data_IF_440300707028
#
_entry.id   IF_440300707028
#
_cell.length_a   1.000
_cell.length_b   1.000
_cell.length_c   1.000
_cell.angle_alpha   90.00
_cell.angle_beta   90.00
_cell.angle_gamma   90.00
#
_symmetry.space_group_name_H-M   'P 1'
#
loop_
_entity.id
_entity.type
_entity.pdbx_description
1 polymer ?
#
# COMPACT_ATOMS: atom_id res chain seq x y z
N UNK A 1 -10.50 13.91 11.74
CA UNK A 1 -9.66 14.93 11.34
C UNK A 1 -10.54 15.25 9.63
N UNK A 2 -11.11 16.31 9.67
CA UNK A 2 -11.21 16.85 8.34
C UNK A 2 -10.54 17.19 7.09
N UNK A 3 -10.06 16.78 5.86
CA UNK A 3 -9.38 16.95 5.10
C UNK A 3 -8.51 18.48 4.69
N UNK A 4 -10.02 19.07 4.95
CA UNK A 4 -9.56 21.14 5.25
C UNK A 4 -8.68 20.92 5.81
N UNK A 5 -8.60 20.37 6.88
CA UNK A 5 -8.09 21.18 8.13
C UNK A 5 -6.26 20.62 7.77
N UNK A 6 -6.26 19.32 7.38
CA UNK A 6 -5.17 18.64 7.34
C UNK A 6 -4.44 19.42 6.10
N UNK A 7 -4.99 19.85 5.16
CA UNK A 7 -4.65 20.45 4.03
C UNK A 7 -3.93 22.39 4.92
N UNK A 8 -4.86 22.45 5.34
CA UNK A 8 -4.35 24.05 6.12
C UNK A 8 -3.28 23.78 7.08
N UNK A 9 -2.75 23.05 7.92
CA UNK A 9 -1.83 22.36 8.24
C UNK A 9 -0.49 21.94 7.05
N UNK A 10 -0.89 21.38 6.27
CA UNK A 10 -0.14 21.09 5.10
C UNK A 10 0.87 22.31 4.77
N UNK A 11 -0.06 22.61 4.00
CA UNK A 11 0.17 24.39 3.30
C UNK A 11 0.91 25.43 4.13
N UNK A 12 0.36 25.21 5.37
CA UNK A 12 1.35 26.27 6.71
C UNK A 12 2.74 26.38 6.97
N UNK A 13 2.88 24.85 6.59
CA UNK A 13 4.03 24.20 7.12
C UNK A 13 5.08 24.22 5.90
N UNK A 14 4.48 24.48 4.38
CA UNK A 14 5.51 24.40 3.25
C UNK A 14 6.79 25.45 3.07
N UNK A 15 6.31 26.61 3.92
CA UNK A 15 7.35 27.53 3.75
C UNK A 15 8.37 27.37 5.05
N UNK A 16 8.47 26.15 5.84
CA UNK A 16 9.25 25.55 6.90
C UNK A 16 10.20 24.27 6.12
N UNK A 17 9.26 23.73 4.82
CA UNK A 17 10.49 22.54 4.06
C UNK A 17 11.63 23.19 3.82
N UNK A 18 13.00 22.45 4.08
CA UNK A 18 13.74 22.49 3.05
C UNK A 18 13.62 22.67 1.47
N UNK A 19 12.97 21.99 1.40
CA UNK A 19 12.62 21.61 -0.70
C UNK A 19 11.52 22.78 -0.73
N UNK A 20 10.50 23.68 -0.17
CA UNK A 20 10.42 24.37 -0.67
C UNK A 20 10.91 26.21 -0.39
N UNK A 21 12.21 26.17 0.05
CA UNK A 21 12.99 27.37 0.42
C UNK A 21 14.19 26.81 -0.20
N UNK A 22 15.20 28.54 -0.80
CA UNK A 22 16.83 28.46 -1.15
C UNK A 22 17.65 28.07 -0.30
N UNK A 23 17.95 27.13 -0.25
CA UNK A 23 18.78 26.25 0.57
C UNK A 23 20.64 27.24 0.83
N UNK A 24 20.81 27.80 -0.67
CA UNK A 24 21.52 29.00 -1.04
C UNK A 24 21.32 30.16 -1.40
N UNK A 25 22.15 31.00 -1.88
CA UNK A 25 22.07 31.99 -2.25
C UNK A 25 22.76 32.57 -4.07
N UNK A 26 21.88 32.63 -4.85
CA UNK A 26 22.67 32.43 -6.39
C UNK A 26 21.96 33.38 -7.03
N UNK A 27 22.37 34.17 -7.48
CA UNK A 27 22.09 35.33 -8.85
C UNK A 27 20.76 35.64 -7.75
N UNK A 28 19.89 35.85 -8.55
CA UNK A 28 18.56 36.93 -7.63
C UNK A 28 18.04 35.82 -6.86
N UNK A 29 18.47 34.90 -6.40
CA UNK A 29 18.05 33.52 -5.29
C UNK A 29 18.70 34.00 -3.81
N UNK A 30 17.52 34.31 -2.67
CA UNK A 30 18.00 34.46 -1.48
C UNK A 30 18.09 33.21 -0.82
N UNK A 31 18.73 32.61 0.17
CA UNK A 31 18.88 31.46 1.09
C UNK A 31 17.91 32.17 1.82
N UNK A 32 17.13 30.89 2.33
CA UNK A 32 15.99 31.32 3.46
C UNK A 32 14.28 31.95 2.78
N UNK A 33 14.89 32.32 1.11
CA UNK A 33 13.60 32.69 0.58
C UNK A 33 12.88 32.16 -0.53
N UNK A 34 11.57 31.77 -0.42
CA UNK A 34 10.11 30.52 -0.73
C UNK A 34 10.75 30.73 -2.22
N UNK A 35 10.47 29.14 -2.68
CA UNK A 35 10.54 28.98 -4.27
C UNK A 35 9.01 29.28 -4.86
N UNK A 36 8.76 30.49 -5.06
CA UNK A 36 7.52 30.57 -5.28
C UNK A 36 6.38 29.87 -6.53
N UNK A 37 7.46 29.50 -7.37
CA UNK A 37 6.79 28.80 -8.09
C UNK A 37 6.16 27.08 -7.89
N UNK A 38 7.01 26.34 -6.92
CA UNK A 38 6.70 25.19 -6.63
C UNK A 38 5.95 25.33 -5.18
N UNK A 39 5.63 26.44 -4.77
CA UNK A 39 5.25 26.28 -3.68
C UNK A 39 3.47 26.95 -4.05
N UNK A 40 3.74 27.82 -5.02
CA UNK A 40 2.04 28.15 -5.45
C UNK A 40 1.61 26.67 -6.75
N UNK A 41 2.52 25.94 -7.17
CA UNK A 41 2.21 24.60 -7.78
C UNK A 41 1.82 23.29 -6.67
N UNK A 42 1.82 23.14 -5.58
CA UNK A 42 1.69 23.00 -4.76
C UNK A 42 0.05 23.48 -4.21
N UNK A 43 -0.08 24.43 -3.62
CA UNK A 43 -1.28 24.93 -3.21
C UNK A 43 -2.31 24.85 -4.21
N UNK A 44 -2.28 24.89 -5.47
CA UNK A 44 -2.81 24.83 -7.05
C UNK A 44 -3.33 23.19 -6.34
N UNK A 45 -2.22 22.64 -6.31
CA UNK A 45 -2.27 21.07 -5.97
C UNK A 45 -3.80 20.29 -4.79
N UNK A 46 -2.96 21.34 -3.68
CA UNK A 46 -3.76 21.21 -2.22
C UNK A 46 -5.36 21.79 -2.89
N UNK A 47 -5.78 22.77 -3.04
CA UNK A 47 -6.55 23.62 -3.08
C UNK A 47 -7.79 22.75 -4.35
N UNK A 48 -6.67 22.20 -5.19
CA UNK A 48 -7.72 21.00 -6.06
C UNK A 48 -7.92 19.84 -4.87
N UNK A 49 -7.52 19.51 -4.55
CA UNK A 49 -8.13 18.04 -3.65
C UNK A 49 -9.06 18.54 -2.33
N UNK A 50 -8.96 19.77 -1.69
CA UNK A 50 -10.09 20.56 -0.97
C UNK A 50 -11.40 20.47 -1.62
N UNK A 51 -11.23 21.14 -3.00
CA UNK A 51 -12.69 20.71 -3.74
C UNK A 51 -13.11 19.83 -3.95
N UNK A 52 -11.79 18.71 -4.26
CA UNK A 52 -12.61 16.90 -4.83
C UNK A 52 -13.22 16.51 -3.21
N UNK A 53 -12.28 16.52 -2.55
CA UNK A 53 -13.30 16.94 -1.10
C UNK A 53 -14.22 17.09 -0.77
N UNK A 54 -14.97 17.87 -1.14
CA UNK A 54 -15.60 18.69 -0.75
C UNK A 54 -17.52 18.60 -1.97
N UNK A 55 -16.24 17.88 -3.06
CA UNK A 55 -17.64 17.35 -3.74
C UNK A 55 -17.88 15.63 -3.90
N UNK A 56 -16.96 15.19 -3.27
CA UNK A 56 -17.03 13.69 -2.80
C UNK A 56 -18.34 13.52 -2.49
N UNK A 57 -19.16 13.97 -1.42
CA UNK A 57 -20.26 13.35 -0.40
C UNK A 57 -21.34 14.01 -1.72
N UNK A 58 -20.81 14.87 -2.36
CA UNK A 58 -22.51 15.03 -3.22
C UNK A 58 -22.31 13.93 -4.48
N UNK A 59 -20.90 13.48 -4.63
CA UNK A 59 -21.04 12.78 -6.09
C UNK A 59 -21.34 11.58 -5.73
N UNK A 60 -20.76 11.30 -4.42
CA UNK A 60 -21.43 9.79 -3.86
C UNK A 60 -23.22 9.79 -3.72
N UNK A 61 -23.64 10.89 -3.21
CA UNK A 61 -25.48 11.20 -3.49
C UNK A 61 -26.03 10.75 -4.72
N UNK A 62 -25.29 11.57 -5.73
CA UNK A 62 -25.77 11.27 -7.32
C UNK A 62 -25.70 10.38 -7.56
N UNK A 63 -24.44 9.29 -7.17
CA UNK A 63 -24.07 8.19 -7.23
C UNK A 63 -25.30 7.38 -7.06
N UNK A 64 -25.69 7.44 -5.64
CA UNK A 64 -26.64 6.56 -5.14
C UNK A 64 -27.94 7.12 -5.72
N UNK A 65 -28.54 7.90 -5.79
CA UNK A 65 -29.86 8.28 -6.62
C UNK A 65 -30.25 8.38 -8.23
N UNK A 66 -28.93 7.61 -8.68
CA UNK A 66 -28.93 6.93 -9.74
C UNK A 66 -28.61 5.10 -9.97
N UNK A 67 -28.81 5.08 -8.76
CA UNK A 67 -28.82 3.36 -8.28
C UNK A 67 -27.67 2.68 -8.88
N UNK A 68 -26.69 3.83 -9.09
CA UNK A 68 -25.29 3.22 -9.14
C UNK A 68 -23.75 2.77 -8.02
N UNK A 69 -23.11 2.71 -8.39
CA UNK A 69 -21.46 2.33 -7.88
C UNK A 69 -20.16 1.61 -8.61
N UNK A 70 -18.98 2.18 -8.14
CA UNK A 70 -18.04 2.01 -8.87
C UNK A 70 -17.53 0.81 -7.91
N UNK A 71 -16.16 -0.10 -8.82
CA UNK A 71 -15.69 -1.32 -7.74
C UNK A 71 -15.16 -1.26 -6.69
N UNK A 72 -14.65 0.16 -6.37
CA UNK A 72 -13.97 0.46 -4.87
C UNK A 72 -15.34 0.14 -4.10
N UNK A 73 -16.23 0.67 -4.29
CA UNK A 73 -17.78 0.84 -3.67
C UNK A 73 -18.45 -0.37 -3.45
N UNK A 74 -18.00 -1.66 -4.12
CA UNK A 74 -18.48 -3.16 -3.55
C UNK A 74 -17.27 -3.49 -2.91
N UNK A 75 -16.05 -3.08 -2.49
CA UNK A 75 -15.41 -3.87 -1.18
C UNK A 75 -15.86 -2.86 0.16
N UNK A 76 -15.96 -1.36 -0.09
CA UNK A 76 -15.83 -0.50 1.13
C UNK A 76 -17.45 -1.02 1.70
N UNK A 77 -18.48 -1.39 0.69
CA UNK A 77 -20.17 -2.12 1.03
C UNK A 77 -19.94 -3.33 1.88
N UNK A 78 -19.05 -4.31 1.07
CA UNK A 78 -18.51 -5.79 2.09
C UNK A 78 -17.74 -5.15 3.92
N UNK A 79 -16.70 -4.55 3.21
CA UNK A 79 -16.21 -3.95 4.94
C UNK A 79 -17.59 -3.09 5.94
N UNK A 80 -18.22 -2.51 5.28
CA UNK A 80 -19.19 -1.80 6.59
C UNK A 80 -20.38 -2.94 6.67
N UNK A 81 -20.81 -3.73 5.59
CA UNK A 81 -21.81 -4.84 6.18
C UNK A 81 -21.33 -5.88 7.14
N UNK A 82 -19.79 -5.89 7.00
CA UNK A 82 -19.27 -6.86 8.51
C UNK A 82 -19.08 -5.94 9.52
N UNK A 83 -18.65 -4.55 9.85
CA UNK A 83 -18.94 -3.79 10.33
C UNK A 83 -20.47 -3.58 11.59
N UNK A 84 -21.34 -3.03 11.02
CA UNK A 84 -22.93 -2.49 11.17
C UNK A 84 -23.33 -4.37 11.44
N UNK A 85 -22.91 -5.63 11.14
CA UNK A 85 -23.63 -6.61 11.09
C UNK A 85 -23.06 -7.97 11.08
N UNK A 86 -22.98 -8.12 12.78
CA UNK A 86 -21.69 -8.99 13.30
C UNK A 86 -22.18 -10.51 12.80
N UNK A 87 -23.59 -10.52 12.96
CA UNK A 87 -24.11 -12.28 12.64
C UNK A 87 -23.73 -12.56 10.96
N UNK A 88 -23.79 -11.66 10.37
CA UNK A 88 -23.59 -11.76 8.66
C UNK A 88 -21.89 -12.01 8.59
N UNK A 89 -21.02 -11.42 9.48
CA UNK A 89 -19.19 -11.42 9.77
C UNK A 89 -19.49 -13.17 10.22
N UNK A 90 -20.16 -13.23 11.31
CA UNK A 90 -20.48 -14.78 11.79
C UNK A 90 -20.61 -16.10 10.86
N UNK A 91 -21.29 -15.56 10.20
CA UNK A 91 -21.92 -16.90 8.94
C UNK A 91 -20.60 -17.07 7.85
N UNK A 92 -20.01 -16.01 7.08
CA UNK A 92 -19.10 -16.17 6.42
C UNK A 92 -17.75 -16.58 7.23
N UNK A 93 -16.82 -16.63 8.51
CA UNK A 93 -16.08 -16.59 8.95
C UNK A 93 -16.51 -18.50 9.75
N UNK A 94 -17.59 -18.46 9.78
CA UNK A 94 -17.84 -20.42 10.24
C UNK A 94 -17.98 -20.84 8.71
N UNK A 95 -18.29 -20.43 7.17
CA UNK A 95 -18.40 -20.78 6.07
C UNK A 95 -17.03 -21.11 5.53
N UNK A 96 -15.87 -19.90 5.75
CA UNK A 96 -14.97 -19.72 4.98
C UNK A 96 -13.99 -19.84 6.24
N UNK A 97 -12.94 -21.35 6.22
CA UNK A 97 -11.99 -21.72 7.25
C UNK A 97 -10.54 -21.94 6.86
N UNK A 98 -10.48 -21.67 5.45
CA UNK A 98 -9.01 -21.62 4.95
C UNK A 98 -8.95 -20.40 3.72
N UNK A 99 -8.28 -19.16 3.51
CA UNK A 99 -8.00 -18.21 2.80
C UNK A 99 -6.50 -18.18 2.30
N UNK A 100 -6.78 -18.20 1.11
CA UNK A 100 -5.56 -18.52 -0.22
C UNK A 100 -5.16 -17.03 -0.52
N UNK A 101 -4.37 -16.35 -0.26
CA UNK A 101 -4.21 -15.09 -1.21
C UNK A 101 -3.12 -15.04 -1.94
N UNK A 102 -3.14 -14.87 -2.95
CA UNK A 102 -2.14 -14.57 -4.37
C UNK A 102 -1.96 -13.34 -4.40
N UNK A 103 -0.96 -12.88 -4.85
CA UNK A 103 0.02 -11.66 -5.10
C UNK A 103 -0.50 -10.50 -4.49
N UNK A 104 -0.39 -11.24 -3.03
CA UNK A 104 -0.65 -10.20 -1.80
C UNK A 104 0.35 -8.91 -1.91
N UNK A 105 1.14 -8.77 -2.25
CA UNK A 105 1.79 -7.29 -2.58
C UNK A 105 0.82 -6.65 -3.62
N UNK A 106 0.29 -6.49 -3.87
CA UNK A 106 -0.57 -6.15 -5.10
C UNK A 106 -2.05 -5.22 -4.12
N UNK A 107 -2.15 -5.89 -2.61
CA UNK A 107 -3.43 -5.52 -2.27
C UNK A 107 -3.47 -4.45 -1.30
N UNK A 108 -4.30 -3.60 -1.63
CA UNK A 108 -4.60 -2.22 -1.37
C UNK A 108 -5.28 -2.46 0.59
N UNK A 109 -5.63 -1.35 1.52
CA UNK A 109 -5.35 -1.06 2.66
C UNK A 109 -7.38 -1.76 2.53
N UNK A 110 -8.24 -1.36 2.07
CA UNK A 110 -9.46 -1.95 1.96
C UNK A 110 -9.60 -4.00 1.99
N UNK A 111 -9.05 -4.44 1.09
CA UNK A 111 -8.96 -5.59 0.06
C UNK A 111 -8.14 -6.22 1.88
N UNK A 112 -6.75 -5.94 2.37
CA UNK A 112 -6.85 -6.35 3.55
C UNK A 112 -7.33 -6.10 4.50
N UNK A 113 -8.89 -5.29 4.82
CA UNK A 113 -9.12 -4.67 5.94
C UNK A 113 -10.31 -6.03 5.75
N UNK A 114 -10.59 -6.60 4.66
CA UNK A 114 -12.21 -7.39 4.09
C UNK A 114 -11.23 -8.54 4.69
N UNK A 115 -9.73 -9.34 4.32
CA UNK A 115 -8.96 -10.54 5.17
C UNK A 115 -9.25 -10.27 6.31
N UNK A 116 -8.62 -9.36 7.32
CA UNK A 116 -8.78 -8.91 8.32
C UNK A 116 -10.20 -9.48 9.19
N UNK A 117 -11.04 -9.09 8.97
CA UNK A 117 -12.74 -8.96 9.54
C UNK A 117 -12.75 -10.85 9.29
N UNK A 118 -12.64 -10.87 7.92
CA UNK A 118 -12.73 -12.69 7.94
C UNK A 118 -11.88 -13.69 8.64
N UNK A 119 -10.64 -13.27 9.25
CA UNK A 119 -9.44 -14.22 10.15
C UNK A 119 -9.71 -13.67 11.08
N UNK A 120 -10.08 -12.48 12.08
CA UNK A 120 -10.16 -12.30 13.38
C UNK A 120 -10.30 -12.72 14.62
N UNK A 121 -11.65 -13.74 13.93
CA UNK A 121 -12.37 -14.77 14.89
C UNK A 121 -11.30 -15.47 15.85
N UNK A 122 -10.10 -16.05 14.84
CA UNK A 122 -9.60 -17.12 15.50
C UNK A 122 -8.33 -16.76 15.75
N UNK A 123 -7.36 -17.02 17.19
CA UNK A 123 -6.27 -16.62 17.16
C UNK A 123 -4.91 -17.07 16.04
N UNK A 124 -5.54 -17.98 15.72
CA UNK A 124 -4.33 -18.49 14.63
C UNK A 124 -4.98 -19.11 13.18
N UNK A 125 -5.45 -17.99 12.04
CA UNK A 125 -6.32 -18.20 11.14
C UNK A 125 -5.56 -18.97 10.05
N UNK A 126 -6.77 -20.23 9.39
CA UNK A 126 -5.81 -20.87 8.19
C UNK A 126 -5.44 -19.52 7.15
N UNK A 127 -4.35 -19.15 7.28
CA UNK A 127 -4.21 -18.20 6.01
C UNK A 127 -3.06 -18.29 5.31
N UNK A 128 -2.94 -18.54 4.26
CA UNK A 128 -1.47 -18.75 3.26
C UNK A 128 -1.54 -17.36 2.35
N UNK A 129 -0.51 -17.06 2.24
CA UNK A 129 -0.44 -15.94 1.32
C UNK A 129 0.99 -16.21 0.53
N UNK A 130 0.76 -15.42 -0.69
CA UNK A 130 2.15 -16.03 -1.83
C UNK A 130 1.80 -14.39 -1.97
N UNK A 131 3.04 -14.08 -1.72
CA UNK A 131 3.75 -12.73 -2.73
C UNK A 131 5.34 -12.87 -2.93
N UNK A 132 5.61 -11.63 -4.01
CA UNK A 132 6.51 -11.42 -4.04
C UNK A 132 7.22 -9.48 -4.28
N UNK A 133 7.50 -9.08 -3.00
CA UNK A 133 7.98 -7.68 -2.68
C UNK A 133 8.26 -6.79 -4.04
N UNK A 134 9.58 -7.93 -4.58
CA UNK A 134 10.12 -7.65 -5.93
C UNK A 134 9.35 -6.83 -6.81
N UNK A 135 7.82 -7.62 -7.07
CA UNK A 135 7.02 -7.25 -7.85
C UNK A 135 6.14 -6.19 -7.73
N UNK A 136 6.08 -5.92 -6.81
CA UNK A 136 4.96 -4.91 -6.23
C UNK A 136 5.29 -3.29 -7.25
N UNK A 137 4.38 -3.25 -8.22
CA UNK A 137 4.29 -2.40 -9.39
C UNK A 137 3.60 -0.83 -8.87
N UNK A 138 2.40 -1.11 -8.08
CA UNK A 138 1.38 0.23 -7.91
C UNK A 138 1.59 0.62 -6.83
N UNK A 139 2.93 0.65 -5.80
CA UNK A 139 3.12 1.65 -4.67
C UNK A 139 2.34 2.83 -4.79
N UNK A 140 1.99 3.41 -5.73
CA UNK A 140 1.23 4.63 -6.05
C UNK A 140 -0.47 4.36 -4.97
N UNK A 141 -0.64 3.44 -5.19
CA UNK A 141 -2.22 3.10 -4.10
C UNK A 141 -1.87 2.97 -2.81
N UNK A 142 -0.90 3.39 -2.11
CA UNK A 142 -1.07 3.86 -0.81
C UNK A 142 -0.35 2.19 0.51
N UNK A 143 0.86 2.19 -0.21
CA UNK A 143 2.37 1.40 0.64
C UNK A 143 1.81 -0.10 1.42
N UNK A 144 2.46 -1.06 0.25
CA UNK A 144 2.00 -2.45 0.38
C UNK A 144 3.21 -3.22 1.11
N UNK A 145 4.07 -2.65 1.08
CA UNK A 145 5.51 -3.24 1.84
C UNK A 145 4.85 -2.85 3.58
N UNK A 146 4.52 -1.94 3.50
CA UNK A 146 3.65 -2.01 4.95
C UNK A 146 2.74 -3.23 5.43
N UNK A 147 1.95 -3.49 4.57
CA UNK A 147 0.93 -5.10 4.30
C UNK A 147 1.09 -5.33 4.61
N UNK A 148 2.58 -6.34 4.40
CA UNK A 148 3.28 -7.16 4.36
C UNK A 148 3.70 -7.68 5.48
N UNK A 149 4.65 -6.58 6.15
CA UNK A 149 5.16 -6.01 7.79
C UNK A 149 4.46 -6.45 8.52
N UNK A 150 3.20 -5.52 8.36
CA UNK A 150 2.25 -5.32 9.45
C UNK A 150 1.00 -7.01 9.78
N UNK A 151 1.25 -7.51 8.31
CA UNK A 151 1.01 -9.52 8.61
C UNK A 151 1.93 -10.09 9.45
N UNK A 152 3.32 -9.81 9.21
CA UNK A 152 4.31 -10.33 9.78
C UNK A 152 4.03 -10.11 11.18
N UNK A 153 4.20 -8.95 11.95
CA UNK A 153 4.12 -8.61 12.94
C UNK A 153 3.29 -8.87 13.60
N UNK A 154 1.88 -9.36 12.79
CA UNK A 154 0.52 -9.93 13.65
C UNK A 154 0.96 -11.77 13.78
N UNK A 155 1.28 -12.09 12.68
CA UNK A 155 1.37 -13.63 12.69
C UNK A 155 2.07 -14.15 13.30
N UNK A 156 3.96 -13.49 13.46
CA UNK A 156 5.02 -14.35 13.59
C UNK A 156 5.33 -15.23 14.29
N UNK A 157 4.57 -15.40 15.76
CA UNK A 157 4.42 -16.26 16.71
C UNK A 157 4.26 -17.91 15.91
N UNK A 158 3.34 -17.91 14.43
CA UNK A 158 2.73 -19.16 14.47
C UNK A 158 2.62 -18.99 12.92
N UNK A 159 3.67 -18.17 11.97
CA UNK A 159 4.02 -17.43 10.68
C UNK A 159 5.09 -18.80 10.52
N UNK A 160 4.59 -19.70 9.45
CA UNK A 160 5.64 -20.72 8.48
C UNK A 160 5.98 -19.73 7.06
N UNK A 161 6.84 -19.65 7.01
CA UNK A 161 7.77 -18.97 5.85
C UNK A 161 8.21 -19.85 4.88
N UNK A 162 8.01 -19.87 3.92
CA UNK A 162 8.69 -20.61 2.77
C UNK A 162 8.99 -19.74 1.63
N UNK A 163 10.35 -19.78 1.37
CA UNK A 163 11.07 -19.00 -0.02
C UNK A 163 11.48 -19.95 -0.92
N UNK A 164 10.94 -19.47 -2.27
CA UNK A 164 11.29 -20.15 -3.29
C UNK A 164 12.39 -19.61 -3.89
N UNK A 165 13.32 -20.48 -4.11
CA UNK A 165 14.73 -19.84 -4.79
C UNK A 165 14.70 -20.29 -6.21
N UNK A 166 14.09 -21.61 -6.54
CA UNK A 166 13.61 -22.35 -7.96
C UNK A 166 13.01 -21.61 -8.78
N UNK A 167 13.82 -20.90 -9.89
CA UNK A 167 13.02 -20.21 -11.13
C UNK A 167 12.87 -21.09 -12.24
N UNK A 168 11.64 -21.46 -12.60
CA UNK A 168 11.13 -22.29 -14.05
C UNK A 168 11.12 -21.79 -14.93
N UNK A 169 10.69 -19.94 -14.91
CA UNK A 169 10.30 -19.49 -16.11
C UNK A 169 11.37 -18.54 -17.32
N UNK A 170 13.00 -18.11 -16.50
CA UNK A 170 13.73 -18.58 -17.18
C UNK A 170 15.18 -18.59 -16.78
N UNK A 171 15.82 -18.04 -17.76
CA UNK A 171 17.30 -19.03 -17.74
C UNK A 171 18.50 -17.89 -16.70
N UNK A 172 19.52 -18.52 -16.43
CA UNK A 172 20.37 -17.72 -15.13
C UNK A 172 20.84 -15.95 -15.68
N UNK A 173 20.81 -16.49 -16.63
CA UNK A 173 21.27 -14.99 -17.27
C UNK A 173 20.94 -13.98 -17.44
N UNK A 174 19.05 -14.33 -17.58
CA UNK A 174 18.25 -13.05 -17.44
C UNK A 174 18.08 -13.03 -16.03
N UNK A 175 18.08 -14.12 -15.05
CA UNK A 175 17.91 -14.15 -13.49
C UNK A 175 18.73 -12.85 -12.76
N UNK A 176 20.23 -13.17 -13.53
CA UNK A 176 21.01 -12.19 -13.14
C UNK A 176 21.48 -11.13 -13.05
N UNK A 177 20.57 -10.72 -14.44
CA UNK A 177 21.00 -9.42 -14.95
C UNK A 177 19.85 -8.61 -13.72
N UNK A 178 18.56 -9.22 -14.06
CA UNK A 178 17.28 -8.75 -13.09
C UNK A 178 18.04 -8.45 -11.68
N UNK A 179 18.85 -9.71 -11.28
CA UNK A 179 19.18 -9.36 -10.19
C UNK A 179 19.97 -8.02 -9.21
N UNK A 180 21.00 -7.96 -10.16
CA UNK A 180 21.49 -6.78 -10.65
C UNK A 180 21.17 -5.59 -10.41
N UNK A 181 19.78 -5.34 -11.35
CA UNK A 181 18.65 -4.18 -11.23
C UNK A 181 17.87 -3.83 -9.95
N UNK A 182 17.72 -5.18 -9.13
CA UNK A 182 16.20 -4.99 -8.28
C UNK A 182 17.72 -4.95 -6.85
N UNK A 183 18.87 -5.03 -7.07
CA UNK A 183 19.75 -5.22 -5.96
C UNK A 183 20.40 -3.65 -5.30
N UNK A 184 19.63 -2.45 -7.05
CA UNK A 184 20.04 -1.37 -6.14
C UNK A 184 18.72 -0.41 -5.58
N UNK A 185 17.52 -1.43 -5.20
CA UNK A 185 16.42 -0.92 -5.07
C UNK A 185 16.36 -1.11 -2.85
N UNK A 186 16.58 -0.09 -2.03
CA UNK A 186 16.47 0.15 -0.47
C UNK A 186 15.77 -0.51 0.01
N UNK A 187 14.01 -0.18 -0.78
CA UNK A 187 12.89 -1.07 0.02
C UNK A 187 12.51 -2.21 -0.85
N UNK A 188 12.92 -3.04 0.38
CA UNK A 188 12.64 -4.49 -0.11
C UNK A 188 12.94 -5.05 1.13
N UNK A 189 11.92 -6.43 1.47
CA UNK A 189 11.49 -6.78 2.65
C UNK A 189 12.85 -7.55 3.20
N UNK A 190 13.88 -8.30 2.28
CA UNK A 190 15.37 -8.65 2.96
C UNK A 190 15.65 -7.60 4.07
N UNK A 191 15.63 -6.01 3.47
CA UNK A 191 15.99 -4.99 3.84
C UNK A 191 15.48 -4.41 5.53
N UNK A 192 14.09 -5.12 5.50
CA UNK A 192 13.21 -4.27 6.39
C UNK A 192 12.82 -5.78 7.90
N UNK A 193 13.19 -7.09 7.13
CA UNK A 193 13.01 -7.67 7.96
C UNK A 193 14.51 -8.78 8.51
N UNK A 194 15.69 -7.55 8.37
CA UNK A 194 16.77 -8.79 8.50
C UNK A 194 17.17 -10.14 9.49
N UNK A 195 16.07 -9.87 10.13
CA UNK A 195 16.33 -10.97 11.49
C UNK A 195 15.46 -12.18 10.55
N UNK A 196 14.97 -12.34 10.05
CA UNK A 196 14.31 -13.58 9.10
C UNK A 196 15.30 -14.25 7.90
N UNK A 197 16.62 -13.30 8.17
CA UNK A 197 17.79 -14.59 7.20
C UNK A 197 17.13 -14.01 5.35
N UNK A 198 16.03 -13.55 5.04
CA UNK A 198 15.62 -13.73 3.47
C UNK A 198 16.82 -13.62 2.84
N UNK A 199 17.17 -14.74 1.74
CA UNK A 199 17.65 -15.12 0.90
C UNK A 199 17.07 -14.77 -0.37
N UNK A 200 16.69 -13.68 -1.20
CA UNK A 200 16.50 -13.93 -2.79
C UNK A 200 17.29 -14.09 -3.90
N UNK A 201 18.39 -14.88 -3.56
CA UNK A 201 19.13 -16.01 -4.68
C UNK A 201 18.58 -16.74 -5.42
N UNK A 202 17.87 -16.22 -6.76
CA UNK A 202 17.68 -17.27 -7.56
C UNK A 202 18.29 -18.09 -7.94
N UNK A 203 17.64 -19.33 -8.66
CA UNK A 203 18.37 -20.12 -9.34
C UNK A 203 17.61 -20.87 -10.42
N UNK A 204 17.69 -21.17 -11.67
CA UNK A 204 17.38 -21.35 -12.82
C UNK A 204 17.29 -23.01 -12.66
N UNK A 205 16.01 -23.50 -12.65
CA UNK A 205 15.64 -24.69 -12.64
C UNK A 205 16.12 -25.45 -13.67
N UNK A 206 15.42 -24.96 -14.95
CA UNK A 206 15.79 -25.59 -16.68
C UNK A 206 17.19 -25.32 -17.22
N UNK A 207 17.99 -25.56 -17.65
CA UNK A 207 18.88 -25.42 -18.20
C UNK A 207 18.73 -25.05 -19.46
N UNK A 208 19.56 -23.47 -19.90
CA UNK A 208 19.82 -23.15 -20.77
C UNK A 208 19.62 -23.35 -22.54
#
# INVERSE_FOLDING_TARGET
ADISNRIDEYLADLPNRREYIYQVSRGTFIKGALKQAKYDEEVSRMEMLRSAAELYPRFGRALQEARRYDYDDMILWVIRAFEENEALLRTYQEQYLYFLVDEFQDTNGAQNEILNFLTAYWDNPNLFIVGDDDQSIYEFQGARLKNLTDFYDRYREHLQLVVLKNNYRSSQKILDSSRELIRRNERRIINNLEELGLEKNLTASNPA
#
